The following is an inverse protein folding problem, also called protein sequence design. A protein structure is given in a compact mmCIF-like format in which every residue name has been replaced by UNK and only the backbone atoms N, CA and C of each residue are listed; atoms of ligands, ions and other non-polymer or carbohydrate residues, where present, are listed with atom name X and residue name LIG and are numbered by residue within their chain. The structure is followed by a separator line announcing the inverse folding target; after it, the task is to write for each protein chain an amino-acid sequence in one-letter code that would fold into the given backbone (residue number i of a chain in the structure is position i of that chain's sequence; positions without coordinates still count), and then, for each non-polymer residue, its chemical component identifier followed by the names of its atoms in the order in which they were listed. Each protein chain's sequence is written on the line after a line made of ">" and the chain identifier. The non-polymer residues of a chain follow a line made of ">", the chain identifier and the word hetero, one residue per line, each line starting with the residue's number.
data_IF_942490750179
#
_entry.id   IF_942490750179
#
_cell.length_a   1.000
_cell.length_b   1.000
_cell.length_c   1.000
_cell.angle_alpha   90.00
_cell.angle_beta   90.00
_cell.angle_gamma   90.00
#
_symmetry.space_group_name_H-M   'P 1'
#
loop_
_entity.id
_entity.type
_entity.pdbx_description
1 polymer ?
#
# COMPACT_ATOMS: atom_id res chain seq x y z
N UNK A 1 4.82 5.89 10.28
CA UNK A 1 3.99 4.68 10.59
C UNK A 1 4.74 3.94 11.16
N UNK A 2 4.27 3.52 12.44
CA UNK A 2 5.52 2.68 13.73
C UNK A 2 5.03 1.37 12.86
N UNK A 3 6.01 0.21 12.38
CA UNK A 3 5.71 -0.76 12.23
C UNK A 3 6.12 -1.43 13.80
N UNK A 4 4.78 -1.83 14.50
CA UNK A 4 5.58 -2.24 15.62
C UNK A 4 5.83 -4.26 15.30
N UNK A 5 7.06 -4.07 15.87
CA UNK A 5 8.05 -5.43 16.01
C UNK A 5 7.31 -5.46 17.49
N UNK A 6 6.28 -6.57 17.13
CA UNK A 6 5.68 -7.24 18.41
C UNK A 6 6.46 -8.52 18.23
N UNK A 7 7.72 -8.17 19.27
CA UNK A 7 8.52 -9.69 19.28
C UNK A 7 7.72 -10.66 20.20
N UNK A 8 8.17 -12.07 19.36
CA UNK A 8 7.16 -13.40 19.84
C UNK A 8 6.16 -14.25 19.24
N UNK A 9 7.16 -14.78 18.75
CA UNK A 9 6.26 -15.81 17.37
C UNK A 9 6.99 -15.70 16.27
N UNK A 10 7.39 -16.86 15.77
CA UNK A 10 8.08 -17.05 14.38
C UNK A 10 7.07 -17.06 13.18
N UNK A 11 6.82 -15.94 12.87
CA UNK A 11 5.90 -16.11 11.50
C UNK A 11 6.96 -15.59 10.41
N UNK A 12 7.02 -16.17 9.71
CA UNK A 12 7.63 -16.28 8.25
C UNK A 12 7.51 -15.36 7.40
N UNK A 13 7.15 -13.69 8.20
CA UNK A 13 6.36 -12.94 7.71
C UNK A 13 7.39 -11.70 7.76
N UNK A 14 7.76 -11.32 6.28
CA UNK A 14 8.79 -10.26 5.73
C UNK A 14 8.05 -9.37 5.45
N UNK A 15 7.82 -7.86 6.43
CA UNK A 15 7.27 -6.56 6.13
C UNK A 15 8.07 -5.83 5.26
N UNK A 16 7.20 -5.35 4.31
CA UNK A 16 7.54 -4.38 3.27
C UNK A 16 7.24 -3.15 3.72
N UNK A 17 7.63 -1.53 3.42
CA UNK A 17 7.13 -0.29 3.63
C UNK A 17 7.67 0.56 2.70
N UNK A 18 6.38 1.62 1.88
CA UNK A 18 6.43 2.44 0.48
C UNK A 18 7.64 3.48 1.12
N UNK A 19 8.67 3.76 1.22
CA UNK A 19 9.60 4.72 1.28
C UNK A 19 10.37 5.32 -0.34
N UNK A 20 10.17 6.63 0.19
CA UNK A 20 10.62 7.40 -1.17
C UNK A 20 10.60 6.72 -2.94
N UNK A 21 9.09 6.37 -2.53
CA UNK A 21 8.74 5.48 -4.06
C UNK A 21 8.91 4.07 -4.31
N UNK A 22 10.00 3.72 -3.47
CA UNK A 22 10.37 2.09 -3.24
C UNK A 22 10.22 1.34 -2.58
N UNK A 23 9.96 0.06 -1.96
CA UNK A 23 10.02 -0.94 -1.34
C UNK A 23 11.16 -1.17 -0.04
N UNK A 24 10.82 -0.66 0.42
CA UNK A 24 12.11 -0.75 2.06
C UNK A 24 11.37 -1.81 2.75
N UNK A 25 12.75 -2.78 3.77
CA UNK A 25 12.63 -3.12 4.31
C UNK A 25 13.38 -2.66 5.89
N UNK A 26 12.67 -2.41 6.67
CA UNK A 26 12.82 -1.00 8.08
C UNK A 26 12.81 -1.80 8.86
N UNK A 27 14.00 -2.12 9.96
CA UNK A 27 14.71 -2.10 11.42
C UNK A 27 14.93 -0.79 12.22
N UNK A 28 14.88 -1.16 13.40
CA UNK A 28 15.55 -0.03 14.61
C UNK A 28 16.90 -0.30 14.54
N UNK A 29 17.00 -1.48 14.84
CA UNK A 29 18.26 -1.75 14.69
C UNK A 29 19.00 -2.23 13.64
N UNK A 30 20.08 -2.15 13.35
CA UNK A 30 21.19 -2.84 12.34
C UNK A 30 21.20 -4.01 12.39
N UNK A 31 21.98 -4.65 13.33
CA UNK A 31 22.13 -5.90 13.66
C UNK A 31 20.46 -6.93 12.72
N UNK A 32 19.55 -6.37 13.78
CA UNK A 32 18.44 -7.03 13.40
C UNK A 32 18.30 -7.32 11.57
N UNK A 33 18.68 -6.24 10.85
CA UNK A 33 18.12 -5.92 9.63
C UNK A 33 19.06 -6.96 8.85
N UNK A 34 20.05 -6.81 9.37
CA UNK A 34 21.51 -7.51 8.27
C UNK A 34 21.11 -9.23 8.65
N UNK A 35 20.61 -9.59 9.99
CA UNK A 35 20.35 -11.22 9.95
C UNK A 35 19.44 -11.32 9.10
N UNK A 36 18.28 -10.63 9.33
CA UNK A 36 17.00 -10.70 8.38
C UNK A 36 17.52 -10.79 6.67
N UNK A 37 18.78 -9.74 6.66
CA UNK A 37 18.94 -9.80 5.10
C UNK A 37 19.88 -10.76 4.28
N UNK A 38 20.62 -11.78 5.78
CA UNK A 38 21.61 -12.95 5.09
C UNK A 38 20.56 -13.91 5.13
N UNK A 39 19.43 -14.06 6.32
CA UNK A 39 18.37 -15.13 5.81
C UNK A 39 17.82 -15.11 4.31
N UNK A 40 17.64 -14.14 3.79
CA UNK A 40 16.82 -13.36 2.60
C UNK A 40 17.53 -13.65 1.49
N UNK A 41 19.38 -14.11 1.93
CA UNK A 41 19.92 -13.95 0.76
C UNK A 41 20.53 -12.68 0.36
N UNK A 42 20.53 -11.43 0.79
CA UNK A 42 20.63 -10.44 0.44
C UNK A 42 21.86 -9.80 0.86
N UNK A 43 22.13 -8.68 0.13
CA UNK A 43 23.62 -8.14 0.78
C UNK A 43 23.93 -7.21 1.63
N UNK A 44 24.29 -7.30 3.02
CA UNK A 44 24.05 -6.22 4.11
C UNK A 44 24.71 -5.62 3.82
N UNK A 45 25.71 -4.75 2.60
CA UNK A 45 26.55 -3.62 2.57
C UNK A 45 25.54 -2.54 2.02
N UNK A 46 24.59 -2.86 1.78
CA UNK A 46 23.62 -1.94 0.77
C UNK A 46 22.87 -1.25 1.76
N UNK A 47 22.89 -1.67 3.44
CA UNK A 47 22.36 -0.85 4.29
C UNK A 47 22.24 0.26 4.32
N UNK A 48 21.06 1.18 4.55
CA UNK A 48 20.89 2.59 4.35
C UNK A 48 20.24 2.98 6.05
N UNK A 49 20.75 3.93 6.45
CA UNK A 49 20.27 4.77 7.51
C UNK A 49 19.00 6.16 7.01
N UNK A 50 17.99 6.22 7.75
CA UNK A 50 17.68 7.93 7.91
C UNK A 50 16.65 8.29 9.29
N UNK A 51 16.53 9.09 9.43
CA UNK A 51 15.46 9.57 10.35
C UNK A 51 13.78 9.62 9.75
N UNK A 52 13.42 8.85 10.92
CA UNK A 52 12.04 9.25 11.28
C UNK A 52 11.06 10.65 11.23
N UNK A 53 10.42 10.93 10.21
CA UNK A 53 9.70 12.54 9.61
C UNK A 53 8.66 12.34 10.85
N UNK A 54 7.72 11.72 10.86
CA UNK A 54 6.49 11.52 11.38
C UNK A 54 6.10 10.40 12.26
N UNK A 55 5.35 10.16 13.04
CA UNK A 55 4.69 9.53 13.99
C UNK A 55 5.43 8.84 15.13
N UNK A 56 4.90 8.20 15.72
CA UNK A 56 5.20 7.84 17.40
C UNK A 56 6.51 7.99 17.39
N UNK A 57 7.52 7.66 16.43
CA UNK A 57 8.85 7.59 16.45
C UNK A 57 10.07 8.33 15.61
N UNK A 58 9.06 10.06 15.83
CA UNK A 58 9.97 10.70 14.95
C UNK A 58 10.89 11.10 15.36
N UNK A 59 11.95 11.31 14.31
CA UNK A 59 13.34 11.59 15.16
C UNK A 59 14.38 10.67 15.46
N UNK A 60 13.79 9.46 15.75
CA UNK A 60 15.03 8.16 16.18
C UNK A 60 15.04 7.64 14.17
N UNK A 61 16.48 7.38 14.23
CA UNK A 61 16.98 6.57 13.45
C UNK A 61 16.16 5.08 12.81
N UNK A 62 16.08 5.02 12.17
CA UNK A 62 15.77 3.73 11.21
C UNK A 62 17.17 3.13 10.16
N UNK A 63 17.32 1.65 10.14
CA UNK A 63 18.02 1.17 9.42
C UNK A 63 17.05 0.88 7.81
N UNK A 64 17.50 0.99 7.02
CA UNK A 64 16.43 0.58 5.75
C UNK A 64 17.29 -0.20 4.37
N UNK A 65 16.93 -1.15 3.90
CA UNK A 65 17.48 -2.14 2.85
C UNK A 65 16.33 -1.91 1.54
N UNK A 66 16.62 -1.27 0.49
CA UNK A 66 15.67 -1.01 -0.76
C UNK A 66 15.53 -2.87 -1.33
N UNK A 67 13.99 -3.19 -1.03
CA UNK A 67 13.62 -4.35 -2.62
C UNK A 67 13.34 -3.95 -3.64
N UNK A 68 14.43 -4.14 -4.72
CA UNK A 68 13.55 -3.66 -5.95
C UNK A 68 12.36 -4.51 -6.42
N UNK A 69 12.00 -5.60 -6.13
CA UNK A 69 10.82 -6.49 -6.59
C UNK A 69 10.73 -7.68 -5.64
N UNK A 70 9.19 -8.23 -5.47
CA UNK A 70 8.70 -9.58 -4.75
C UNK A 70 8.72 -10.48 -6.11
N UNK A 71 8.67 -11.75 -5.90
CA UNK A 71 7.63 -12.33 -6.71
C UNK A 71 7.60 -13.24 -5.38
N UNK A 72 6.29 -14.09 -6.40
CA UNK A 72 5.06 -14.58 -5.39
C UNK A 72 3.99 -14.93 -5.61
N UNK A 73 2.82 -16.00 -5.27
CA UNK A 73 1.47 -15.87 -5.11
C UNK A 73 0.60 -14.67 -4.66
N UNK A 74 -0.18 -14.05 -4.99
CA UNK A 74 -1.05 -12.97 -4.30
C UNK A 74 -1.78 -13.53 -3.36
N UNK A 75 -1.58 -13.83 -2.06
CA UNK A 75 -2.35 -14.63 -1.39
C UNK A 75 -3.55 -13.68 -0.65
N UNK A 76 -3.43 -12.62 -0.02
CA UNK A 76 -4.62 -11.74 0.56
C UNK A 76 -3.81 -10.61 -0.15
N UNK A 77 -5.37 -9.46 0.15
CA UNK A 77 -5.32 -8.12 0.15
C UNK A 77 -6.20 -8.16 1.29
N UNK A 78 -5.93 -7.14 2.47
CA UNK A 78 -6.35 -6.46 3.24
C UNK A 78 -6.30 -4.58 3.29
N UNK A 79 -7.94 -3.97 3.43
CA UNK A 79 -7.70 -2.71 4.21
C UNK A 79 -7.45 -2.80 5.34
N UNK A 80 -6.35 -2.50 6.00
CA UNK A 80 -6.51 -2.29 7.33
C UNK A 80 -6.50 -1.08 8.35
N UNK A 81 -7.94 -0.39 8.51
CA UNK A 81 -7.96 0.75 9.59
C UNK A 81 -7.06 0.99 10.41
N UNK A 82 -6.47 2.24 10.39
CA UNK A 82 -5.72 2.82 11.27
C UNK A 82 -6.48 4.24 11.78
N UNK A 83 -5.94 5.11 12.77
CA UNK A 83 -6.27 6.10 12.78
C UNK A 83 -5.58 6.79 12.32
N UNK A 84 -4.83 6.57 11.38
CA UNK A 84 -4.35 7.78 10.14
C UNK A 84 -5.09 7.43 8.97
N UNK A 85 -6.16 6.86 8.53
CA UNK A 85 -6.67 6.11 7.68
C UNK A 85 -6.90 4.32 7.18
N UNK A 86 -6.95 3.97 5.70
CA UNK A 86 -6.97 2.85 5.55
C UNK A 86 -5.91 2.47 5.04
N UNK A 87 -5.10 1.19 4.70
CA UNK A 87 -3.98 0.69 4.57
C UNK A 87 -4.38 0.18 3.44
N UNK A 88 -3.62 -0.46 2.55
CA UNK A 88 -3.85 -1.40 1.37
C UNK A 88 -2.52 -1.97 1.80
N UNK A 89 -2.56 -3.54 2.12
CA UNK A 89 -1.90 -4.41 2.42
C UNK A 89 -1.82 -5.86 1.27
N UNK A 90 -0.71 -6.01 0.62
CA UNK A 90 -1.02 -7.12 0.17
C UNK A 90 0.22 -8.47 0.71
N UNK A 91 -0.22 -9.16 0.51
CA UNK A 91 0.36 -11.00 1.12
C UNK A 91 0.51 -11.70 0.22
N UNK A 92 2.19 -11.36 -0.07
CA UNK A 92 2.48 -12.51 -1.71
C UNK A 92 3.65 -14.12 -0.61
N UNK A 93 3.12 -15.16 -1.15
CA UNK A 93 3.83 -16.01 -0.60
C UNK A 93 4.87 -16.53 -1.76
N UNK A 94 5.97 -16.97 -1.38
CA UNK A 94 6.97 -17.51 -1.98
C UNK A 94 7.19 -18.67 -1.29
N UNK A 95 8.27 -19.63 -1.88
CA UNK A 95 8.14 -21.41 -1.38
C UNK A 95 8.11 -21.30 0.16
N UNK A 96 9.02 -19.93 0.65
CA UNK A 96 9.23 -20.81 2.25
C UNK A 96 9.35 -19.22 3.09
N UNK A 97 8.91 -17.93 2.64
CA UNK A 97 8.39 -16.91 3.19
C UNK A 97 7.23 -16.26 2.60
N UNK A 98 6.72 -15.25 3.62
CA UNK A 98 5.63 -14.48 3.37
C UNK A 98 5.68 -13.08 3.19
N UNK A 99 5.52 -12.05 2.38
CA UNK A 99 6.20 -10.83 2.32
C UNK A 99 4.55 -10.23 2.59
N UNK A 100 5.02 -9.10 3.68
CA UNK A 100 3.32 -8.28 3.58
C UNK A 100 3.97 -6.80 3.27
N UNK A 101 3.34 -6.17 1.99
CA UNK A 101 3.54 -5.05 1.13
C UNK A 101 2.59 -4.09 2.03
N UNK A 102 3.00 -3.21 2.79
CA UNK A 102 1.95 -2.04 2.84
C UNK A 102 2.10 -0.71 1.65
N UNK A 103 1.16 -0.63 0.74
CA UNK A 103 1.06 0.26 -0.29
C UNK A 103 0.74 1.65 0.51
N UNK A 104 0.47 1.48 1.58
CA UNK A 104 -0.10 3.24 2.63
C UNK A 104 -1.24 3.13 2.45
N UNK A 105 -1.98 4.55 2.26
CA UNK A 105 -3.03 4.96 2.38
C UNK A 105 -3.87 4.36 0.82
N UNK A 106 -5.33 4.30 1.19
CA UNK A 106 -5.54 3.38 0.06
C UNK A 106 -6.14 4.56 -1.17
N UNK A 107 -5.95 5.98 -1.20
CA UNK A 107 -5.63 6.84 -1.52
C UNK A 107 -4.87 7.32 -2.42
N UNK A 108 -3.40 6.48 -1.86
CA UNK A 108 -1.98 6.95 -2.41
C UNK A 108 -2.37 6.82 -3.42
N UNK A 109 -1.49 7.25 -4.47
CA UNK A 109 -0.78 6.85 -6.23
C UNK A 109 -0.56 5.27 -5.91
N UNK A 110 0.35 5.06 -5.49
CA UNK A 110 0.46 3.10 -5.42
C UNK A 110 -0.41 2.16 -5.18
N UNK A 111 -1.39 2.92 -4.29
CA UNK A 111 -2.34 2.02 -3.87
C UNK A 111 -3.67 2.61 -5.26
N UNK A 112 -3.77 3.50 -5.62
CA UNK A 112 -4.92 3.10 -6.87
C UNK A 112 -4.05 2.83 -7.79
N UNK A 113 -2.66 2.91 -8.45
CA UNK A 113 -2.36 1.73 -9.47
C UNK A 113 -2.66 1.10 -9.35
N UNK A 114 -2.45 0.19 -7.96
CA UNK A 114 -2.76 -0.77 -7.98
C UNK A 114 -4.14 -1.39 -8.32
N UNK A 115 -4.94 -0.75 -7.87
CA UNK A 115 -6.32 -1.16 -8.06
C UNK A 115 -6.85 -0.83 -9.22
N UNK A 116 -6.22 -0.12 -10.14
CA UNK A 116 -6.62 0.03 -11.04
C UNK A 116 -6.34 -1.46 -12.28
N UNK A 117 -5.05 -2.07 -11.57
CA UNK A 117 -4.80 -3.10 -12.92
C UNK A 117 -5.30 -4.66 -11.88
N UNK A 118 -5.68 -4.36 -10.36
CA UNK A 118 -6.00 -5.87 -9.61
C UNK A 118 -7.42 -6.27 -10.89
N UNK A 119 -7.87 -6.42 -11.36
CA UNK A 119 -8.47 -6.66 -11.78
C UNK A 119 -8.65 -7.84 -13.22
N UNK A 120 -7.18 -7.54 -13.48
CA UNK A 120 -6.43 -8.07 -14.56
C UNK A 120 -5.39 -9.40 -14.26
N UNK A 121 -5.14 -9.78 -13.04
CA UNK A 121 -4.72 -10.28 -12.19
C UNK A 121 -5.04 -12.09 -11.90
N UNK A 122 -3.95 -12.77 -12.42
CA UNK A 122 -4.46 -14.49 -11.85
C UNK A 122 -3.69 -14.68 -10.80
N UNK A 123 -4.62 -14.54 -9.98
CA UNK A 123 -4.17 -15.26 -8.58
C UNK A 123 -3.21 -16.62 -8.07
N UNK A 124 -3.66 -17.68 -9.54
CA UNK A 124 -2.92 -18.63 -9.45
C UNK A 124 -1.45 -18.82 -9.93
N UNK A 125 -1.15 -17.88 -10.45
CA UNK A 125 -0.13 -17.06 -11.44
C UNK A 125 0.94 -16.22 -10.22
N UNK A 126 1.84 -16.72 -10.30
CA UNK A 126 2.87 -15.72 -9.86
C UNK A 126 3.34 -14.02 -10.56
N UNK A 127 3.10 -13.30 -9.44
CA UNK A 127 3.38 -11.51 -9.55
C UNK A 127 4.66 -11.53 -9.47
N UNK A 128 5.47 -11.01 -10.59
CA UNK A 128 6.62 -10.02 -10.08
C UNK A 128 5.96 -8.87 -9.60
N UNK A 129 6.71 -8.63 -8.52
CA UNK A 129 5.65 -6.91 -8.40
C UNK A 129 6.94 -6.20 -7.74
N UNK A 130 6.78 -4.98 -7.68
CA UNK A 130 7.34 -3.91 -7.66
C UNK A 130 7.18 -2.55 -7.68
N UNK A 131 7.95 -1.43 -7.31
CA UNK A 131 7.52 0.07 -7.16
C UNK A 131 8.80 0.72 -8.46
N UNK A 132 7.79 2.07 -9.16
CA UNK A 132 8.91 2.58 -10.17
C UNK A 132 8.76 3.98 -9.51
N UNK A 133 9.53 4.55 -9.88
CA UNK A 133 9.34 6.13 -10.47
C UNK A 133 10.66 6.42 -11.00
N UNK A 134 10.06 7.77 -11.77
CA UNK A 134 11.30 8.07 -12.84
C UNK A 134 10.81 9.93 -12.54
N UNK A 135 11.37 10.49 -13.02
CA UNK A 135 11.33 12.17 -13.56
C UNK A 135 10.88 12.25 -15.18
N UNK A 136 10.50 13.27 -15.67
CA UNK A 136 10.20 13.01 -17.05
C UNK A 136 10.87 14.39 -17.11
N UNK A 137 11.10 14.79 -18.52
CA UNK A 137 11.49 15.83 -19.30
C UNK A 137 11.10 17.09 -18.59
N UNK A 138 9.91 17.46 -18.41
CA UNK A 138 9.18 19.03 -18.24
C UNK A 138 9.63 18.42 -16.26
N UNK A 139 10.38 18.13 -15.43
CA UNK A 139 10.77 17.69 -14.49
C UNK A 139 9.37 17.41 -13.50
N UNK A 140 8.65 16.64 -14.03
CA UNK A 140 7.88 16.08 -13.13
C UNK A 140 7.88 14.74 -12.73
N UNK A 141 7.71 14.44 -11.07
CA UNK A 141 7.91 12.71 -11.06
C UNK A 141 6.83 12.64 -10.82
N UNK A 142 6.66 11.09 -11.54
CA UNK A 142 5.92 10.26 -11.82
C UNK A 142 6.55 8.72 -11.20
N UNK A 143 5.42 8.19 -10.24
CA UNK A 143 5.67 6.71 -9.81
C UNK A 143 4.40 5.83 -9.90
N UNK A 144 4.46 4.64 -9.54
CA UNK A 144 3.45 3.41 -9.86
C UNK A 144 4.20 2.39 -9.14
N UNK A 145 2.97 1.20 -9.44
CA UNK A 145 3.26 -0.16 -9.24
C UNK A 145 3.92 -0.68 -10.58
N UNK A 146 4.75 -1.67 -10.35
CA UNK A 146 4.94 -2.48 -11.89
C UNK A 146 4.83 -3.87 -11.31
N UNK A 147 3.53 -4.72 -12.00
CA UNK A 147 3.43 -5.78 -11.92
C UNK A 147 3.48 -6.92 -13.39
N UNK A 148 4.21 -7.90 -13.64
CA UNK A 148 4.16 -8.58 -14.33
C UNK A 148 4.14 -9.96 -13.93
N UNK A 149 3.10 -10.89 -14.57
CA UNK A 149 3.05 -12.59 -14.78
C UNK A 149 3.41 -12.90 -16.04
N UNK A 150 3.92 -14.08 -16.52
CA UNK A 150 4.41 -14.37 -17.10
C UNK A 150 5.39 -14.05 -18.13
N UNK A 151 6.08 -12.63 -17.41
CA UNK A 151 7.11 -12.16 -18.00
C UNK A 151 6.25 -10.72 -18.72
N UNK A 152 4.76 -11.10 -19.07
CA UNK A 152 4.15 -9.22 -19.75
C UNK A 152 3.31 -9.13 -18.39
N UNK A 153 3.98 -7.93 -18.78
CA UNK A 153 2.98 -6.85 -17.89
C UNK A 153 1.92 -6.57 -17.90
N UNK A 154 1.12 -6.43 -16.42
CA UNK A 154 -0.22 -6.33 -16.07
C UNK A 154 -0.93 -4.89 -16.61
N UNK A 155 -1.72 -5.32 -17.56
CA UNK A 155 -2.41 -3.83 -17.83
C UNK A 155 -3.15 -3.54 -16.72
N UNK A 156 -4.13 -2.20 -17.39
CA UNK A 156 -4.84 -1.51 -16.15
C UNK A 156 -6.44 -2.45 -16.77
N UNK A 157 -6.91 -3.30 -15.76
CA UNK A 157 -8.73 -3.20 -15.78
C UNK A 157 -9.22 -2.17 -15.71
N UNK A 158 -9.12 -1.03 -14.83
CA UNK A 158 -9.59 0.18 -15.23
C UNK A 158 -8.82 1.24 -15.57
N UNK A 159 -9.37 1.99 -16.96
CA UNK A 159 -9.22 3.41 -17.20
C UNK A 159 -9.67 4.10 -16.51
N UNK A 160 -8.88 5.60 -17.34
CA UNK A 160 -9.51 6.80 -16.56
C UNK A 160 -10.76 6.97 -17.44
N UNK A 161 -11.41 6.53 -18.16
CA UNK A 161 -12.76 6.55 -18.54
C UNK A 161 -14.22 5.74 -18.10
N UNK A 162 -13.60 5.24 -17.82
CA UNK A 162 -14.10 3.62 -16.40
C UNK A 162 -14.65 4.30 -15.00
N UNK A 163 -14.06 5.70 -14.91
CA UNK A 163 -13.77 5.72 -13.14
C UNK A 163 -14.80 7.55 -13.11
N UNK A 164 -15.65 8.04 -12.63
CA UNK A 164 -16.14 8.79 -12.63
C UNK A 164 -15.65 10.10 -12.70
N UNK A 165 -15.58 11.53 -13.50
CA UNK A 165 -15.34 12.21 -13.77
C UNK A 165 -15.03 12.98 -12.56
N UNK A 166 -13.81 13.52 -12.27
CA UNK A 166 -13.65 14.50 -11.08
C UNK A 166 -14.28 15.50 -11.26
N UNK A 167 -14.71 16.40 -10.08
CA UNK A 167 -15.83 17.30 -10.47
C UNK A 167 -14.88 18.73 -9.84
N UNK A 168 -15.02 19.89 -10.79
CA UNK A 168 -14.50 21.20 -10.38
C UNK A 168 -14.79 22.14 -9.55
N UNK A 169 -14.38 22.98 -8.59
CA UNK A 169 -15.34 24.15 -7.85
C UNK A 169 -14.25 25.14 -8.16
N UNK A 170 -14.88 26.49 -8.97
CA UNK A 170 -14.07 27.44 -9.01
C UNK A 170 -14.67 28.62 -8.08
N UNK A 171 -13.95 29.25 -7.23
CA UNK A 171 -13.57 30.23 -6.39
C UNK A 171 -12.76 30.93 -7.16
N UNK A 172 -13.38 32.29 -7.65
CA UNK A 172 -12.70 33.58 -8.25
C UNK A 172 -11.98 32.78 -9.23
N UNK A 173 -10.63 33.05 -9.35
CA UNK A 173 -9.61 32.58 -10.09
C UNK A 173 -9.07 31.11 -9.82
N UNK A 174 -9.38 30.31 -8.97
CA UNK A 174 -8.87 29.06 -8.02
C UNK A 174 -9.68 28.16 -8.16
N UNK A 175 -9.22 27.22 -9.37
CA UNK A 175 -10.06 25.82 -9.57
C UNK A 175 -9.37 24.77 -8.78
N UNK A 176 -10.46 24.25 -8.16
CA UNK A 176 -9.94 22.85 -7.04
C UNK A 176 -10.67 21.84 -7.59
N UNK A 177 -9.78 21.11 -7.90
CA UNK A 177 -10.56 19.41 -8.03
C UNK A 177 -11.08 18.57 -7.00
N UNK A 178 -12.09 17.79 -7.01
CA UNK A 178 -12.26 16.75 -5.97
C UNK A 178 -12.51 15.89 -6.92
N UNK A 179 -11.95 14.44 -5.95
CA UNK A 179 -11.69 13.45 -6.57
C UNK A 179 -12.71 11.85 -5.74
N UNK A 180 -13.19 12.87 -4.49
CA UNK A 180 -13.92 11.78 -3.84
C UNK A 180 -15.10 10.84 -4.45
N UNK A 181 -15.64 11.11 -5.08
CA UNK A 181 -16.01 10.24 -6.20
C UNK A 181 -15.64 9.01 -6.55
N UNK A 182 -14.11 9.31 -7.15
CA UNK A 182 -12.92 8.41 -7.62
C UNK A 182 -12.50 7.66 -6.90
N UNK A 183 -12.36 8.05 -5.78
CA UNK A 183 -12.15 7.66 -4.31
C UNK A 183 -12.61 6.38 -4.04
N UNK A 184 -13.76 6.66 -3.88
CA UNK A 184 -15.12 5.77 -3.68
C UNK A 184 -15.45 4.62 -4.33
N UNK A 185 -15.47 5.37 -5.56
CA UNK A 185 -15.52 4.30 -6.86
C UNK A 185 -13.81 3.23 -6.68
N UNK A 186 -12.93 3.61 -6.51
CA UNK A 186 -11.79 2.50 -5.95
C UNK A 186 -11.87 1.73 -5.22
N UNK A 187 -12.20 2.56 -4.21
CA UNK A 187 -12.46 1.82 -2.65
C UNK A 187 -13.72 0.18 -3.01
N UNK A 188 -14.35 1.05 -3.28
CA UNK A 188 -15.34 -0.03 -4.17
C UNK A 188 -15.21 -1.22 -4.57
N UNK A 189 -14.33 -1.02 -5.64
CA UNK A 189 -14.09 -2.15 -6.69
C UNK A 189 -12.70 -2.67 -6.29
N UNK A 190 -11.88 -2.31 -5.13
CA UNK A 190 -11.24 -2.88 -4.02
C UNK A 190 -11.68 -4.10 -3.22
N UNK A 191 -12.74 -3.38 -2.83
CA UNK A 191 -13.35 -4.34 -1.69
C UNK A 191 -14.36 -4.89 -2.51
N UNK A 192 -14.49 -5.01 -3.59
CA UNK A 192 -15.48 -6.28 -4.59
C UNK A 192 -14.39 -7.19 -4.93
N UNK A 193 -13.35 -6.74 -5.64
CA UNK A 193 -12.67 -7.59 -5.84
C UNK A 193 -11.87 -8.39 -4.81
N UNK A 194 -12.01 -8.14 -3.61
CA UNK A 194 -11.30 -9.05 -2.37
C UNK A 194 -12.27 -9.71 -1.72
N UNK A 195 -13.50 -9.11 -1.83
CA UNK A 195 -15.18 -10.36 -1.53
C UNK A 195 -15.18 -11.19 -2.50
N UNK A 196 -15.01 -11.15 -4.11
CA UNK A 196 -14.63 -12.66 -4.89
C UNK A 196 -13.55 -13.17 -4.68
N UNK A 197 -12.45 -12.51 -4.73
CA UNK A 197 -11.33 -13.83 -4.92
C UNK A 197 -10.42 -14.42 -3.76
N UNK A 198 -10.87 -13.66 -2.43
CA UNK A 198 -10.48 -13.59 -1.21
C UNK A 198 -11.40 -14.37 -0.26
N UNK A 199 -12.32 -15.75 -0.38
CA UNK A 199 -13.10 -15.99 0.82
C UNK A 199 -12.18 -15.99 2.52
N UNK A 200 -13.54 -14.92 2.94
CA UNK A 200 -13.33 -15.13 4.43
C UNK A 200 -12.68 -16.84 4.94
N UNK A 201 -11.33 -17.09 5.15
CA UNK A 201 -11.35 -18.20 6.23
C UNK A 201 -12.78 -18.50 7.11
N UNK A 202 -13.15 -19.93 7.08
CA UNK A 202 -14.45 -19.92 7.88
C UNK A 202 -14.04 -19.42 9.28
N UNK A 203 -15.05 -18.72 9.97
CA UNK A 203 -14.51 -18.23 11.71
C UNK A 203 -14.38 -18.92 12.22
N UNK A 204 -13.06 -18.93 13.05
CA UNK A 204 -12.24 -19.36 13.86
C UNK A 204 -13.78 -19.26 15.22
N UNK A 205 -14.14 -20.23 15.55
CA UNK A 205 -15.40 -20.82 16.31
C UNK A 205 -14.94 -19.53 17.42
N UNK A 206 -15.49 -18.69 18.13
CA UNK A 206 -15.62 -18.36 18.97
C UNK A 206 -15.25 -18.64 20.33
N UNK A 207 -14.54 -18.89 21.16
CA UNK A 207 -14.46 -18.97 22.63
C UNK A 207 -15.25 -17.62 23.02
N UNK A 208 -16.13 -18.39 24.12
CA UNK A 208 -17.37 -17.35 24.51
C UNK A 208 -16.51 -15.71 25.11
N UNK A 209 -17.31 -14.85 25.01
CA UNK A 209 -17.30 -13.86 25.01
C UNK A 209 -17.28 -13.74 26.49
N UNK A 210 -16.11 -13.08 27.31
CA UNK A 210 -16.57 -12.39 28.75
C UNK A 210 -17.47 -11.05 28.01
N UNK A 211 -18.36 -10.83 28.62
CA UNK A 211 -18.96 -9.80 28.69
C UNK A 211 -18.53 -8.56 29.52
N UNK A 212 -17.91 -7.10 29.06
CA UNK A 212 -17.79 -6.36 29.76
C UNK A 212 -18.16 -5.04 28.95
N UNK A 213 -19.22 -4.18 29.63
CA UNK A 213 -19.91 -3.19 28.59
C UNK A 213 -19.03 -1.98 28.54
N UNK A 214 -18.92 -1.66 27.77
CA UNK A 214 -18.44 0.43 27.70
C UNK A 214 -19.03 0.29 26.26
N UNK A 215 -20.12 1.42 26.27
CA UNK A 215 -20.41 2.13 24.66
C UNK A 215 -19.29 3.15 24.74
N UNK A 216 -19.13 3.16 23.61
CA UNK A 216 -18.08 4.45 23.07
C UNK A 216 -19.23 5.32 22.33
N UNK A 217 -19.01 6.36 22.21
CA UNK A 217 -19.84 7.44 21.53
C UNK A 217 -19.62 7.72 20.11
N UNK A 218 -20.68 7.67 19.14
CA UNK A 218 -20.66 7.79 17.78
C UNK A 218 -19.21 8.55 17.44
N UNK A 219 -18.92 7.92 16.16
CA UNK A 219 -18.23 8.74 15.06
C UNK A 219 -18.90 9.63 14.55
N UNK A 220 -18.54 10.90 14.22
CA UNK A 220 -18.75 12.12 13.40
C UNK A 220 -18.43 11.35 12.25
N UNK A 221 -18.88 12.07 11.19
CA UNK A 221 -18.41 11.59 9.87
C UNK A 221 -17.35 12.47 9.58
N UNK A 222 -16.77 12.38 9.05
CA UNK A 222 -14.93 13.27 8.93
C UNK A 222 -15.19 13.88 7.47
N UNK A 223 -14.95 14.94 8.03
CA UNK A 223 -14.92 16.11 6.63
C UNK A 223 -13.97 15.90 5.48
N UNK A 224 -14.39 15.69 4.37
CA UNK A 224 -13.11 15.70 3.42
C UNK A 224 -11.92 16.69 3.71
N UNK A 225 -10.84 16.15 3.33
CA UNK A 225 -9.75 16.77 3.48
C UNK A 225 -9.73 17.53 1.70
N UNK A 226 -9.51 18.78 1.72
CA UNK A 226 -9.60 19.27 0.83
C UNK A 226 -7.62 19.08 0.06
N UNK A 227 -7.83 18.69 -1.22
CA UNK A 227 -6.62 18.50 -1.49
C UNK A 227 -6.13 19.99 -2.51
N UNK A 228 -5.24 20.66 -1.51
CA UNK A 228 -4.77 21.93 -2.13
C UNK A 228 -3.96 22.06 -3.63
N UNK A 229 -3.73 21.33 -4.42
CA UNK A 229 -3.08 21.58 -5.55
C UNK A 229 -4.15 21.07 -6.97
N UNK A 230 -4.49 22.32 -7.80
CA UNK A 230 -5.32 22.45 -8.71
C UNK A 230 -4.00 21.72 -9.97
N UNK A 231 -3.98 20.50 -10.47
CA UNK A 231 -3.49 19.71 -11.94
C UNK A 231 -4.31 20.29 -13.05
N UNK A 232 -3.78 20.80 -14.33
CA UNK A 232 -4.81 20.78 -15.12
C UNK A 232 -4.88 19.31 -15.76
N UNK A 233 -5.72 18.70 -16.56
CA UNK A 233 -6.69 17.66 -17.18
C UNK A 233 -5.65 17.48 -17.61
N UNK A 234 -4.56 17.67 -18.46
CA UNK A 234 -3.24 17.31 -19.23
C UNK A 234 -2.34 16.47 -18.41
N UNK A 235 -2.05 16.90 -17.16
CA UNK A 235 -1.39 16.39 -16.29
C UNK A 235 -1.68 15.77 -14.95
N UNK A 236 -2.48 14.41 -16.09
CA UNK A 236 -3.09 13.23 -15.03
C UNK A 236 -2.14 12.63 -15.34
N UNK A 237 -1.01 11.95 -14.43
CA UNK A 237 -0.10 11.29 -14.80
C UNK A 237 -1.14 9.56 -15.23
N UNK A 238 -0.89 9.23 -16.94
CA UNK A 238 -0.85 7.88 -17.59
C UNK A 238 -0.03 6.74 -17.29
#
# INVERSE_FOLDING_TARGET
>A
MGMNTRGGGASNKTYLGVYANQLVLEYAKKEDLEKKLEYLGYDPEKIEQRKKVKGKNEGETVFYFVVYDVEGLLTNITIRETDFGDFVELEFTDVDEKFVISLGDVFSRMSKDFIRRVGNLDLSTEINFGLWDMETDDGKKRSGVKMYQNDEKVEYSLTYDDMPEPSQTKKGRTVTWNYDEQESFLYEQLTSFIGDSFKPSAPKEELPAKEDVASKPGRTPRTPRASSEALPKDDLPF
#
